data_IF_141085123940
#
_entry.id   IF_141085123940
#
_cell.length_a   1.000
_cell.length_b   1.000
_cell.length_c   1.000
_cell.angle_alpha   90.00
_cell.angle_beta   90.00
_cell.angle_gamma   90.00
#
_symmetry.space_group_name_H-M   'P 1'
#
loop_
_entity.id
_entity.type
_entity.pdbx_description
1 polymer ?
#
# COMPACT_ATOMS: atom_id res chain seq x y z
N UNK A 1 71.04 37.76 18.84
CA UNK A 1 69.55 37.97 18.63
C UNK A 1 69.00 36.96 17.63
N UNK A 2 69.04 35.73 18.43
CA UNK A 2 68.33 34.83 17.70
C UNK A 2 67.24 34.04 18.86
N UNK A 3 65.92 34.68 19.51
CA UNK A 3 65.32 33.87 20.29
C UNK A 3 63.39 34.16 19.71
N UNK A 4 63.16 34.13 18.51
CA UNK A 4 62.13 34.67 18.32
C UNK A 4 61.15 34.39 17.61
N UNK A 5 61.87 33.36 16.56
CA UNK A 5 61.23 32.45 15.65
C UNK A 5 60.16 31.49 15.66
N UNK A 6 60.62 30.41 16.54
CA UNK A 6 60.48 29.41 16.79
C UNK A 6 59.00 28.93 17.74
N UNK A 7 58.53 30.21 18.07
CA UNK A 7 57.58 30.34 19.24
C UNK A 7 55.84 30.49 18.29
N UNK A 8 56.02 31.30 17.19
CA UNK A 8 54.89 31.61 16.55
C UNK A 8 54.62 30.93 15.64
N UNK A 9 55.67 29.66 14.91
CA UNK A 9 55.05 29.25 14.37
C UNK A 9 54.68 27.24 15.17
N UNK A 10 55.25 27.07 16.39
CA UNK A 10 54.54 26.25 17.23
C UNK A 10 52.62 26.62 17.48
N UNK A 11 52.62 27.58 17.55
CA UNK A 11 51.36 28.82 18.06
C UNK A 11 49.99 27.86 16.83
N UNK A 12 50.47 28.53 15.68
CA UNK A 12 49.72 28.48 14.09
C UNK A 12 49.27 26.61 13.99
N UNK A 13 50.76 26.02 14.31
CA UNK A 13 50.03 24.70 13.83
C UNK A 13 49.24 24.25 15.14
N UNK A 14 49.28 24.24 16.04
CA UNK A 14 48.27 23.79 17.38
C UNK A 14 47.14 24.31 17.41
N UNK A 15 46.56 25.72 16.77
CA UNK A 15 45.46 26.38 16.38
C UNK A 15 44.87 25.54 15.12
N UNK A 16 46.02 24.64 14.08
CA UNK A 16 44.86 24.81 13.08
C UNK A 16 44.55 22.96 13.16
N UNK A 17 45.47 22.37 14.06
CA UNK A 17 45.28 20.97 14.93
C UNK A 17 44.18 20.72 15.56
N UNK A 18 43.93 21.97 16.92
CA UNK A 18 42.87 21.67 17.42
C UNK A 18 41.42 22.19 16.09
N UNK A 19 41.32 23.45 15.43
CA UNK A 19 40.37 23.28 14.60
C UNK A 19 40.19 22.36 13.36
N UNK A 20 40.97 21.75 13.11
CA UNK A 20 40.94 19.80 12.82
C UNK A 20 40.07 18.91 13.15
N UNK A 21 40.68 19.07 14.54
CA UNK A 21 39.93 17.93 15.83
C UNK A 21 38.76 18.48 16.36
N UNK A 22 38.24 19.84 16.33
CA UNK A 22 37.29 20.30 16.32
C UNK A 22 36.28 19.95 15.11
N UNK A 23 36.39 20.54 14.40
CA UNK A 23 35.56 19.44 12.64
C UNK A 23 35.62 18.01 12.79
N UNK A 24 36.83 17.19 12.65
CA UNK A 24 36.28 16.39 13.11
C UNK A 24 35.78 15.20 14.67
N UNK A 25 35.24 16.15 15.29
CA UNK A 25 34.60 16.04 16.67
C UNK A 25 33.22 16.20 16.73
N UNK A 26 32.93 17.09 15.56
CA UNK A 26 31.59 17.70 15.18
C UNK A 26 31.04 17.19 14.22
N UNK A 27 31.73 16.31 12.87
CA UNK A 27 31.90 15.63 12.06
C UNK A 27 31.38 14.17 12.36
N UNK A 28 32.36 13.51 13.27
CA UNK A 28 31.89 12.09 14.18
C UNK A 28 30.39 12.61 15.10
N UNK A 29 29.88 13.39 15.75
CA UNK A 29 28.62 13.91 16.70
C UNK A 29 27.45 14.01 15.45
N UNK A 30 27.76 14.68 14.47
CA UNK A 30 26.74 14.99 13.23
C UNK A 30 26.71 12.81 12.97
N UNK A 31 27.80 12.32 12.67
CA UNK A 31 27.78 11.00 12.24
C UNK A 31 26.49 10.40 13.62
N UNK A 32 26.92 9.72 14.82
CA UNK A 32 26.22 9.53 15.89
C UNK A 32 24.87 9.96 15.79
N UNK A 33 24.59 11.27 15.40
CA UNK A 33 23.28 11.91 15.35
C UNK A 33 22.49 11.26 14.69
N UNK A 34 22.65 10.80 13.22
CA UNK A 34 22.19 10.37 11.85
C UNK A 34 21.68 8.84 12.41
N UNK A 35 23.11 8.42 12.90
CA UNK A 35 22.81 7.23 13.07
C UNK A 35 22.37 6.65 13.94
N UNK A 36 22.03 7.00 14.54
CA UNK A 36 21.02 7.30 15.92
C UNK A 36 19.24 7.60 15.75
N UNK A 37 19.15 8.31 14.77
CA UNK A 37 17.79 8.85 14.29
C UNK A 37 17.74 7.98 13.33
N UNK A 38 18.91 7.09 12.32
CA UNK A 38 18.67 6.04 11.50
C UNK A 38 17.96 4.57 12.29
N UNK A 39 18.57 4.59 13.79
CA UNK A 39 18.16 3.48 14.79
C UNK A 39 16.70 3.62 15.15
N UNK A 40 16.26 4.85 15.61
CA UNK A 40 15.13 4.57 15.98
C UNK A 40 14.33 4.87 14.99
N UNK A 41 14.36 5.30 13.48
CA UNK A 41 13.55 4.61 12.41
C UNK A 41 13.23 3.40 12.23
N UNK A 42 14.71 2.90 12.14
CA UNK A 42 15.00 1.11 11.87
C UNK A 42 14.15 0.15 12.85
N UNK A 43 13.82 0.66 14.13
CA UNK A 43 13.15 0.11 15.26
C UNK A 43 11.52 0.49 15.05
N UNK A 44 11.13 1.59 14.98
CA UNK A 44 10.20 2.23 14.53
C UNK A 44 9.62 1.02 13.10
N UNK A 45 10.13 1.53 12.21
CA UNK A 45 9.92 0.59 11.16
C UNK A 45 9.27 -1.38 11.35
N UNK A 46 10.75 -1.79 12.01
CA UNK A 46 10.59 -3.18 12.38
C UNK A 46 9.32 -3.45 13.16
N UNK A 47 9.20 -2.32 13.96
CA UNK A 47 8.02 -2.51 14.66
C UNK A 47 6.31 -3.02 13.88
N UNK A 48 5.97 -1.87 12.74
CA UNK A 48 5.40 -2.21 11.87
C UNK A 48 5.38 -3.18 10.78
N UNK A 49 6.66 -4.00 10.64
CA UNK A 49 6.44 -4.64 9.66
C UNK A 49 6.25 -5.72 10.21
N UNK A 50 6.60 -6.47 11.33
CA UNK A 50 6.20 -7.74 12.85
C UNK A 50 5.38 -7.50 13.27
N UNK A 51 4.47 -6.26 13.30
CA UNK A 51 3.07 -5.79 13.59
C UNK A 51 2.14 -6.57 12.33
N UNK A 52 2.52 -5.83 10.75
CA UNK A 52 1.64 -6.39 9.91
C UNK A 52 2.09 -7.89 9.72
N UNK A 53 2.86 -8.77 9.57
CA UNK A 53 3.35 -9.96 9.43
C UNK A 53 2.62 -10.74 10.90
N UNK A 54 2.22 -10.41 11.83
CA UNK A 54 1.74 -11.02 13.43
C UNK A 54 0.45 -10.76 13.12
N UNK A 55 -0.48 -9.34 12.95
CA UNK A 55 -1.84 -9.43 12.48
C UNK A 55 -2.05 -10.10 11.14
N UNK A 56 -1.45 -9.86 10.14
CA UNK A 56 -1.76 -10.95 8.83
C UNK A 56 -2.11 -12.54 8.81
N UNK A 57 -1.03 -12.81 10.05
CA UNK A 57 -0.98 -14.50 10.24
C UNK A 57 -1.99 -14.86 11.51
N UNK A 58 -2.44 -13.88 12.35
CA UNK A 58 -3.04 -14.28 13.22
C UNK A 58 -4.76 -14.08 12.11
N UNK A 59 -5.05 -13.16 11.49
CA UNK A 59 -6.03 -13.32 10.33
C UNK A 59 -6.67 -14.19 9.64
N UNK A 60 -5.47 -14.70 9.26
CA UNK A 60 -5.67 -15.68 8.35
C UNK A 60 -5.88 -17.18 9.19
N UNK A 61 -5.04 -17.60 10.36
CA UNK A 61 -5.25 -18.58 10.92
C UNK A 61 -6.79 -18.64 11.65
N UNK A 62 -7.49 -17.26 11.84
CA UNK A 62 -9.05 -17.65 12.05
C UNK A 62 -9.89 -17.04 11.28
N UNK A 63 -9.20 -17.06 9.91
CA UNK A 63 -10.36 -16.85 8.60
C UNK A 63 -10.29 -18.56 7.93
N UNK A 64 -9.24 -19.60 8.46
CA UNK A 64 -8.78 -20.80 7.93
C UNK A 64 -9.84 -21.43 9.14
N UNK A 65 -9.65 -21.42 10.20
CA UNK A 65 -10.89 -21.60 11.49
C UNK A 65 -12.29 -22.21 10.93
N UNK A 66 -12.47 -20.55 10.33
CA UNK A 66 -13.84 -20.44 10.43
C UNK A 66 -14.45 -21.57 8.63
N UNK A 67 -13.16 -21.40 7.93
CA UNK A 67 -13.65 -22.66 6.55
C UNK A 67 -13.51 -23.74 7.15
N UNK A 68 -12.66 -24.21 8.35
CA UNK A 68 -13.04 -25.93 8.10
C UNK A 68 -14.13 -26.13 8.81
N UNK A 69 -15.17 -25.03 9.65
CA UNK A 69 -16.18 -25.51 10.10
C UNK A 69 -17.59 -25.59 8.66
N UNK A 70 -16.75 -24.77 7.85
CA UNK A 70 -17.88 -24.80 6.58
C UNK A 70 -17.81 -26.49 5.80
N UNK A 71 -16.05 -26.86 5.83
CA UNK A 71 -16.54 -27.94 4.91
C UNK A 71 -16.38 -29.25 5.77
N UNK A 72 -16.65 -29.39 6.94
CA UNK A 72 -16.88 -30.42 7.75
C UNK A 72 -18.56 -30.90 7.88
N UNK A 73 -19.35 -30.05 7.17
CA UNK A 73 -20.63 -29.99 7.63
C UNK A 73 -21.01 -30.70 6.28
N UNK A 74 -20.99 -31.59 5.86
CA UNK A 74 -21.11 -33.15 4.95
C UNK A 74 -20.52 -34.26 5.53
N UNK A 75 -21.31 -35.00 6.23
CA UNK A 75 -21.18 -36.13 6.94
C UNK A 75 -20.09 -36.84 8.27
N UNK A 76 -19.15 -35.86 8.09
CA UNK A 76 -18.22 -35.67 9.64
C UNK A 76 -18.84 -36.05 10.83
N UNK A 77 -18.84 -36.65 11.58
CA UNK A 77 -19.22 -36.05 13.22
C UNK A 77 -19.05 -34.65 13.58
N UNK A 78 -19.99 -34.03 14.28
CA UNK A 78 -19.75 -32.61 14.18
C UNK A 78 -18.55 -32.26 15.27
N UNK A 79 -18.14 -31.14 14.98
CA UNK A 79 -17.11 -30.71 15.77
C UNK A 79 -17.72 -30.17 16.87
N UNK A 80 -17.51 -30.51 18.09
CA UNK A 80 -17.81 -29.43 19.24
C UNK A 80 -17.83 -28.03 19.28
N UNK A 81 -18.87 -27.54 18.06
CA UNK A 81 -19.24 -26.43 17.20
C UNK A 81 -19.23 -25.58 19.15
N UNK A 82 -20.09 -25.85 19.73
CA UNK A 82 -20.06 -25.22 21.29
C UNK A 82 -18.81 -24.60 21.55
N UNK A 83 -17.58 -25.18 21.53
CA UNK A 83 -16.47 -24.87 21.70
C UNK A 83 -15.68 -24.10 20.48
N UNK A 84 -15.36 -24.61 19.83
CA UNK A 84 -14.85 -23.95 18.54
C UNK A 84 -15.24 -22.39 18.12
N UNK A 85 -16.68 -22.49 17.91
CA UNK A 85 -17.27 -21.05 17.53
C UNK A 85 -16.89 -19.76 18.73
N UNK A 86 -16.93 -20.08 19.97
CA UNK A 86 -16.77 -18.84 20.72
C UNK A 86 -15.19 -18.89 21.23
N UNK A 87 -14.14 -19.73 20.89
CA UNK A 87 -13.06 -19.73 20.35
C UNK A 87 -12.52 -18.97 19.59
N UNK A 88 -12.62 -19.55 18.30
CA UNK A 88 -13.00 -17.96 17.07
C UNK A 88 -12.93 -16.73 17.44
N UNK A 89 -14.18 -16.31 18.31
CA UNK A 89 -15.04 -15.09 19.09
C UNK A 89 -13.74 -14.52 19.52
N UNK A 90 -13.19 -15.27 20.66
CA UNK A 90 -12.14 -15.09 21.61
C UNK A 90 -10.77 -14.55 20.81
N UNK A 91 -10.26 -15.19 19.60
CA UNK A 91 -9.38 -14.99 18.84
C UNK A 91 -9.48 -13.72 17.92
N UNK A 92 -10.72 -13.48 17.76
CA UNK A 92 -10.89 -11.75 16.62
C UNK A 92 -10.70 -10.86 18.07
N UNK A 93 -11.26 -11.03 19.39
CA UNK A 93 -10.88 -10.15 20.16
C UNK A 93 -9.55 -10.26 20.50
N UNK A 94 -9.12 -10.75 20.98
CA UNK A 94 -7.18 -10.60 21.40
C UNK A 94 -6.87 -10.19 19.78
N UNK A 95 -6.94 -10.62 18.76
CA UNK A 95 -6.67 -9.60 17.28
C UNK A 95 -7.40 -8.10 17.70
N UNK A 96 -8.53 -8.29 18.17
CA UNK A 96 -8.84 -6.42 18.38
C UNK A 96 -7.86 -5.66 19.50
N UNK A 97 -8.03 -6.21 20.20
CA UNK A 97 -6.93 -5.78 21.83
C UNK A 97 -5.36 -5.52 21.18
N UNK A 98 -4.69 -6.56 20.10
CA UNK A 98 -3.32 -6.40 19.78
C UNK A 98 -3.18 -5.53 18.61
N UNK A 99 -4.65 -4.83 17.63
CA UNK A 99 -4.28 -4.01 16.77
C UNK A 99 -4.45 -2.58 17.62
N UNK A 100 -5.34 -2.47 19.19
CA UNK A 100 -5.58 -1.62 19.79
C UNK A 100 -4.12 -0.95 20.42
N UNK A 101 -3.27 -1.98 21.20
CA UNK A 101 -2.38 -1.68 21.84
C UNK A 101 -1.27 -1.35 20.85
N UNK A 102 -1.50 -1.17 19.05
CA UNK A 102 -0.43 -1.22 18.41
C UNK A 102 -0.80 0.45 17.76
N UNK A 103 -1.46 0.53 18.14
CA UNK A 103 -2.13 1.92 17.38
C UNK A 103 -1.14 3.37 17.26
N UNK A 104 -0.66 3.05 18.39
CA UNK A 104 0.51 4.35 18.22
C UNK A 104 1.44 4.17 18.06
N UNK A 105 1.81 3.33 16.57
CA UNK A 105 2.72 3.03 16.01
C UNK A 105 2.41 2.93 14.51
N UNK A 106 0.87 2.84 14.09
CA UNK A 106 0.51 2.65 12.66
C UNK A 106 -0.05 3.68 12.19
N UNK A 107 -0.14 4.01 10.61
CA UNK A 107 -0.98 4.70 10.29
C UNK A 107 -2.75 4.60 10.07
N UNK A 108 -3.03 6.12 10.27
CA UNK A 108 -4.36 6.06 10.25
C UNK A 108 -5.18 4.66 8.70
N UNK A 109 -4.53 5.00 8.19
CA UNK A 109 -5.16 3.96 6.84
C UNK A 109 -4.68 2.49 6.87
N UNK A 110 -3.79 2.15 7.60
CA UNK A 110 -3.53 0.91 8.24
C UNK A 110 -4.30 0.69 9.38
N UNK A 111 -4.52 1.32 10.36
CA UNK A 111 -5.40 1.14 11.21
C UNK A 111 -6.79 1.10 11.09
N UNK A 112 -7.49 1.60 10.10
CA UNK A 112 -8.98 1.90 8.96
C UNK A 112 -8.61 0.26 8.18
N UNK A 113 -7.93 -0.12 7.93
CA UNK A 113 -7.39 -1.73 7.04
C UNK A 113 -7.93 -2.63 8.15
N UNK A 114 -6.92 -2.66 9.25
CA UNK A 114 -6.92 -3.78 10.26
C UNK A 114 -8.54 -3.76 10.91
N UNK A 115 -8.79 -2.51 11.02
CA UNK A 115 -10.60 -2.90 11.48
C UNK A 115 -11.63 -3.02 10.58
N UNK A 116 -11.21 -3.23 9.10
CA UNK A 116 -12.30 -3.34 8.78
C UNK A 116 -11.61 -4.99 8.62
N UNK A 117 -10.98 -5.43 8.71
CA UNK A 117 -10.59 -7.16 8.35
C UNK A 117 -11.22 -7.85 9.42
N UNK A 118 -10.92 -7.09 10.82
CA UNK A 118 -11.58 -7.59 11.97
C UNK A 118 -13.15 -7.51 11.91
N UNK A 119 -14.18 -6.80 11.24
CA UNK A 119 -15.20 -6.06 11.26
C UNK A 119 -16.02 -7.53 9.97
N UNK A 120 -14.77 -7.97 9.26
CA UNK A 120 -15.71 -8.95 8.24
C UNK A 120 -15.54 -10.53 8.88
N UNK A 121 -13.87 -10.89 9.79
CA UNK A 121 -13.75 -11.73 10.67
C UNK A 121 -15.09 -12.27 11.28
N UNK A 122 -15.08 -10.76 11.91
CA UNK A 122 -16.83 -10.86 12.83
C UNK A 122 -17.94 -11.29 12.37
N UNK A 123 -18.07 -10.49 11.26
CA UNK A 123 -19.50 -10.96 10.44
C UNK A 123 -19.25 -12.61 9.70
N UNK A 124 -18.29 -13.07 9.08
CA UNK A 124 -18.36 -14.39 8.73
C UNK A 124 -18.45 -15.20 10.27
N UNK A 125 -17.99 -15.10 11.40
CA UNK A 125 -17.53 -16.29 12.15
C UNK A 125 -19.45 -15.91 12.94
N UNK A 126 -20.01 -14.82 13.02
CA UNK A 126 -21.27 -14.58 13.31
C UNK A 126 -22.39 -15.59 12.12
N UNK A 127 -22.07 -15.52 11.11
CA UNK A 127 -23.11 -16.13 9.57
C UNK A 127 -22.43 -17.73 10.06
N UNK A 128 -21.38 -18.26 9.92
CA UNK A 128 -21.03 -19.31 10.53
C UNK A 128 -22.20 -19.99 11.95
N UNK A 129 -22.14 -19.04 12.93
CA UNK A 129 -22.77 -19.52 13.98
C UNK A 129 -23.85 -19.87 13.88
N UNK A 130 -24.83 -18.33 12.93
CA UNK A 130 -26.37 -18.59 12.82
C UNK A 130 -26.41 -20.12 11.83
N UNK A 131 -25.72 -20.42 10.91
CA UNK A 131 -25.81 -21.57 9.80
C UNK A 131 -26.07 -22.73 10.69
N UNK A 132 -24.69 -23.14 11.63
CA UNK A 132 -24.13 -24.16 11.82
C UNK A 132 -25.35 -24.34 13.34
N UNK A 133 -25.85 -23.21 14.39
CA UNK A 133 -26.57 -23.61 15.37
C UNK A 133 -28.00 -22.50 15.55
N UNK A 134 -28.67 -23.14 14.49
CA UNK A 134 -29.53 -21.84 14.51
C UNK A 134 -30.78 -22.34 15.39
N UNK A 135 -30.74 -21.40 16.08
CA UNK A 135 -31.73 -21.33 17.45
C UNK A 135 -32.92 -21.60 17.12
N UNK A 136 -33.48 -23.06 17.68
CA UNK A 136 -35.12 -23.52 17.35
C UNK A 136 -35.50 -22.39 17.94
N UNK A 137 -36.63 -21.94 16.98
CA UNK A 137 -37.75 -20.85 17.45
C UNK A 137 -38.54 -22.13 17.95
N UNK A 138 -38.54 -21.90 19.39
CA UNK A 138 -39.91 -23.03 20.31
C UNK A 138 -40.94 -22.65 19.40
N UNK A 139 -41.22 -24.07 18.89
CA UNK A 139 -42.71 -24.23 18.39
C UNK A 139 -43.25 -25.45 19.55
N UNK A 140 -44.07 -24.36 20.38
CA UNK A 140 -45.26 -24.33 21.37
C UNK A 140 -46.39 -25.62 20.45
N UNK A 141 -46.13 -27.27 20.53
CA UNK A 141 -47.24 -27.93 20.45
C UNK A 141 -48.42 -27.91 21.10
N UNK A 142 -49.90 -27.21 20.83
CA UNK A 142 -50.86 -26.89 21.28
C UNK A 142 -51.82 -28.17 20.40
N UNK A 143 -52.39 -29.34 21.25
CA UNK A 143 -53.34 -30.54 20.68
C UNK A 143 -54.73 -30.03 20.26
N UNK A 144 -55.31 -30.45 18.94
CA UNK A 144 -56.33 -30.26 18.53
C UNK A 144 -57.82 -29.21 19.26
N UNK A 145 -58.94 -28.60 18.64
CA UNK A 145 -60.01 -28.86 18.19
C UNK A 145 -60.70 -27.93 17.61
N UNK A 146 -61.46 -28.62 16.20
CA UNK A 146 -62.43 -28.50 15.45
C UNK A 146 -63.41 -27.69 15.61
N UNK A 147 -64.20 -27.22 14.43
CA UNK A 147 -64.56 -26.07 14.01
C UNK A 147 -65.64 -25.45 13.77
N UNK A 148 -65.71 -24.20 13.02
CA UNK A 148 -67.18 -23.13 12.41
C UNK A 148 -66.95 -21.81 12.85
N UNK A 149 -67.22 -20.99 12.15
CA UNK A 149 -67.73 -20.72 11.07
C UNK A 149 -67.95 -19.18 10.00
N UNK A 150 -67.81 -19.05 9.16
CA UNK A 150 -67.71 -17.29 8.20
C UNK A 150 -69.08 -16.84 8.71
N UNK A 151 -69.33 -15.61 8.36
CA UNK A 151 -69.98 -14.52 7.00
C UNK A 151 -68.89 -13.77 6.76
N UNK A 152 -69.14 -13.38 5.41
CA UNK A 152 -68.15 -11.99 4.74
C UNK A 152 -68.92 -11.15 4.65
N UNK A 153 -68.65 -9.70 3.82
CA UNK A 153 -67.47 -9.07 3.35
C UNK A 153 -67.87 -7.60 2.98
N UNK A 154 -66.88 -6.63 2.85
CA UNK A 154 -66.77 -5.66 2.02
C UNK A 154 -65.94 -4.92 1.61
N UNK A 155 -65.19 -4.37 0.39
CA UNK A 155 -64.42 -3.46 -0.61
C UNK A 155 -64.53 -2.00 -0.16
N UNK A 156 -62.95 -1.71 -0.33
CA UNK A 156 -63.09 -0.45 -1.05
C UNK A 156 -61.56 0.01 -1.25
N UNK A 157 -60.85 0.18 -2.58
CA UNK A 157 -59.96 -0.02 -2.69
C UNK A 157 -58.57 1.64 -2.10
N UNK A 158 -57.75 1.73 -3.08
CA UNK A 158 -56.89 2.76 -2.14
C UNK A 158 -55.30 2.63 -2.32
N UNK A 159 -54.59 2.25 -2.83
CA UNK A 159 -52.54 2.65 -3.10
C UNK A 159 -52.79 4.12 -3.30
N UNK A 160 -51.16 5.01 -3.19
CA UNK A 160 -50.15 4.66 -2.15
C UNK A 160 -50.18 6.38 -2.33
N UNK A 161 -49.01 6.04 -1.02
CA UNK A 161 -48.35 7.13 -1.12
C UNK A 161 -46.88 7.40 0.01
N UNK A 162 -45.82 7.08 -0.55
CA UNK A 162 -44.46 7.42 -0.33
C UNK A 162 -43.80 8.40 0.64
N UNK A 163 -43.38 7.72 1.29
CA UNK A 163 -42.03 8.27 1.95
C UNK A 163 -41.03 7.38 2.27
N UNK A 164 -39.86 7.13 1.00
CA UNK A 164 -38.81 6.61 0.83
C UNK A 164 -38.02 8.22 1.53
N UNK A 165 -37.39 7.11 2.86
CA UNK A 165 -36.33 7.58 3.60
C UNK A 165 -35.05 6.20 2.93
N UNK A 166 -33.75 6.19 2.39
CA UNK A 166 -32.88 6.00 1.92
C UNK A 166 -32.00 4.85 2.80
N UNK A 167 -31.81 3.47 2.69
CA UNK A 167 -31.08 2.99 3.13
C UNK A 167 -29.53 3.30 2.54
N UNK A 168 -29.35 3.44 3.69
CA UNK A 168 -27.83 3.56 3.77
C UNK A 168 -27.50 1.94 3.41
N UNK A 169 -26.84 1.79 2.30
CA UNK A 169 -26.55 0.24 2.01
C UNK A 169 -25.04 0.03 2.66
N UNK A 170 -24.89 -1.25 4.00
CA UNK A 170 -23.85 -0.97 4.76
C UNK A 170 -23.39 -1.80 3.40
N UNK A 171 -22.00 -1.13 3.15
CA UNK A 171 -21.01 -1.94 2.25
C UNK A 171 -19.97 -2.42 3.08
N UNK A 172 -19.65 -3.56 3.44
CA UNK A 172 -18.54 -4.22 4.19
C UNK A 172 -17.48 -4.31 3.44
N UNK A 173 -16.01 -3.25 4.05
CA UNK A 173 -15.46 -2.95 3.30
C UNK A 173 -14.08 -3.90 3.29
N UNK A 174 -14.24 -5.15 2.59
CA UNK A 174 -13.35 -6.01 2.07
C UNK A 174 -11.97 -4.84 1.54
N UNK A 175 -11.07 -4.91 2.02
CA UNK A 175 -9.68 -4.23 1.31
C UNK A 175 -10.08 -4.42 -0.03
N UNK A 176 -10.15 -3.46 -0.74
CA UNK A 176 -10.11 -3.69 -2.76
C UNK A 176 -8.97 -2.77 -2.77
N UNK A 177 -8.18 -3.75 -3.99
CA UNK A 177 -7.00 -2.99 -4.62
C UNK A 177 -7.60 -2.19 -5.37
N UNK A 178 -7.29 -0.97 -5.88
CA UNK A 178 -7.41 -0.04 -7.05
C UNK A 178 -7.71 -0.72 -8.29
N UNK A 179 -6.39 -1.03 -8.62
CA UNK A 179 -5.97 -1.91 -9.52
C UNK A 179 -5.46 -2.95 -9.09
N UNK A 180 -5.80 -4.18 -9.71
CA UNK A 180 -4.78 -5.67 -9.63
C UNK A 180 -5.06 -6.71 -10.52
N UNK A 181 -4.24 -7.80 -10.67
CA UNK A 181 -4.50 -8.48 -11.65
C UNK A 181 -4.34 -8.49 -12.78
N UNK A 182 -3.13 -7.38 -12.89
CA UNK A 182 -3.42 -6.98 -14.79
C UNK A 182 -2.38 -7.43 -15.38
N UNK A 183 -2.27 -7.56 -16.68
CA UNK A 183 -1.27 -8.18 -17.60
C UNK A 183 -1.31 -7.49 -18.61
N UNK A 184 -0.40 -6.71 -19.58
CA UNK A 184 -0.28 -5.99 -20.38
C UNK A 184 -1.01 -5.11 -20.81
N UNK A 185 -1.78 -4.21 -19.82
CA UNK A 185 -2.57 -3.41 -20.20
C UNK A 185 -1.98 -2.11 -19.91
N UNK A 186 -2.98 -0.85 -20.52
CA UNK A 186 -2.78 0.38 -20.07
C UNK A 186 -3.94 0.99 -19.73
N UNK A 187 -3.47 1.69 -18.83
CA UNK A 187 -4.84 1.91 -17.52
C UNK A 187 -4.32 3.26 -17.48
N UNK A 188 -5.50 4.15 -17.48
CA UNK A 188 -5.59 5.64 -17.14
C UNK A 188 -6.21 5.76 -15.96
N UNK A 189 -6.20 5.92 -15.17
CA UNK A 189 -6.89 6.63 -13.67
C UNK A 189 -6.98 8.15 -13.56
N UNK A 190 -8.48 8.60 -14.09
CA UNK A 190 -8.49 10.33 -14.19
C UNK A 190 -8.62 11.22 -12.66
N UNK A 191 -8.72 12.42 -12.74
CA UNK A 191 -8.69 13.40 -12.06
C UNK A 191 -9.48 12.84 -10.44
N UNK A 192 -10.91 12.30 -11.78
CA UNK A 192 -12.45 12.08 -10.56
C UNK A 192 -12.50 11.04 -9.36
N UNK A 193 -11.00 9.71 -10.17
CA UNK A 193 -10.58 8.37 -9.49
C UNK A 193 -9.65 8.97 -8.31
N UNK A 194 -8.51 10.18 -8.87
CA UNK A 194 -7.56 9.73 -7.86
C UNK A 194 -7.54 11.09 -7.08
N UNK A 195 -7.98 12.03 -6.85
CA UNK A 195 -7.85 12.91 -6.39
C UNK A 195 -8.07 12.96 -4.87
N UNK A 196 -7.36 13.07 -3.92
CA UNK A 196 -7.56 13.00 -2.54
C UNK A 196 -7.08 11.48 -1.97
N UNK A 197 -7.51 10.91 -2.86
CA UNK A 197 -7.94 9.12 -2.83
C UNK A 197 -6.52 8.40 -2.38
N UNK A 198 -6.34 7.64 -1.49
CA UNK A 198 -5.19 6.83 -1.70
C UNK A 198 -5.58 5.48 -2.63
N UNK A 199 -4.86 5.21 -3.41
CA UNK A 199 -4.29 4.27 -4.68
C UNK A 199 -3.44 3.37 -4.36
N UNK A 200 -4.25 1.80 -4.35
CA UNK A 200 -3.38 0.73 -4.10
C UNK A 200 -3.45 0.32 -5.50
N UNK A 201 -2.35 -0.91 -5.88
CA UNK A 201 -1.50 -1.16 -7.19
C UNK A 201 -1.33 -2.80 -6.94
N UNK A 202 -1.67 -3.73 -7.40
CA UNK A 202 -1.10 -5.03 -6.88
C UNK A 202 -1.07 -5.85 -7.95
N UNK A 203 -0.07 -6.64 -8.29
CA UNK A 203 0.04 -8.17 -8.81
C UNK A 203 -0.14 -7.45 -10.47
N UNK A 204 0.60 -7.06 -11.12
CA UNK A 204 0.57 -6.50 -12.59
C UNK A 204 2.07 -7.02 -13.35
N UNK A 205 1.45 -7.03 -14.31
CA UNK A 205 3.03 -7.69 -15.54
C UNK A 205 2.67 -7.12 -17.00
N UNK A 206 4.25 -6.13 -17.10
CA UNK A 206 4.29 -5.61 -18.53
C UNK A 206 2.44 -4.67 -19.06
N UNK A 207 2.75 -3.74 -18.15
CA UNK A 207 1.38 -2.40 -17.78
C UNK A 207 2.19 -1.32 -17.60
N UNK A 208 1.18 -0.38 -18.84
CA UNK A 208 1.84 1.11 -18.36
C UNK A 208 0.10 1.34 -17.92
N UNK A 209 0.57 2.34 -16.53
CA UNK A 209 -0.14 2.54 -15.58
C UNK A 209 -0.18 4.18 -15.45
N UNK A 210 -1.26 4.85 -15.53
CA UNK A 210 -0.90 6.87 -15.34
C UNK A 210 -1.97 6.59 -14.78
N UNK A 211 -1.79 7.40 -13.38
CA UNK A 211 -2.51 8.49 -12.44
C UNK A 211 -2.17 9.71 -12.43
N UNK A 212 -3.75 10.46 -12.93
CA UNK A 212 -3.59 11.82 -13.82
C UNK A 212 -4.07 12.25 -12.56
N UNK A 213 -3.44 12.98 -11.56
CA UNK A 213 -4.43 13.57 -10.63
C UNK A 213 -3.26 14.04 -9.38
N UNK A 214 -4.36 14.35 -7.92
CA UNK A 214 -3.07 14.44 -6.86
C UNK A 214 -3.44 13.50 -6.07
N UNK A 215 -2.62 12.00 -5.44
CA UNK A 215 -3.64 11.56 -5.07
C UNK A 215 -3.00 11.30 -3.51
N UNK A 216 -3.78 11.23 -2.92
CA UNK A 216 -3.24 11.06 -0.77
C UNK A 216 -2.07 10.81 -0.72
N UNK A 217 -1.83 9.11 -1.51
CA UNK A 217 -0.94 8.11 -0.90
C UNK A 217 -0.85 7.15 -2.04
N UNK A 218 0.36 6.59 -2.45
CA UNK A 218 0.33 5.70 -3.52
C UNK A 218 0.87 4.63 -3.42
N UNK A 219 0.51 3.07 -3.52
CA UNK A 219 0.83 1.94 -3.22
C UNK A 219 0.74 0.82 -3.93
N UNK A 220 1.82 0.35 -4.00
CA UNK A 220 2.71 -0.91 -4.61
C UNK A 220 2.81 -2.10 -4.66
N UNK A 221 1.96 -3.29 -4.71
CA UNK A 221 3.15 -4.53 -4.60
C UNK A 221 2.84 -5.58 -5.79
N UNK A 222 4.29 -5.49 -5.62
CA UNK A 222 4.30 -6.71 -7.03
C UNK A 222 4.17 -6.29 -8.89
N UNK A 223 5.21 -5.36 -8.82
CA UNK A 223 5.14 -5.24 -10.58
C UNK A 223 6.04 -5.72 -10.92
N UNK A 224 5.77 -6.28 -12.19
CA UNK A 224 7.25 -6.77 -12.89
C UNK A 224 6.84 -6.18 -14.33
N UNK A 225 7.75 -5.34 -15.23
CA UNK A 225 8.42 -5.33 -16.27
C UNK A 225 7.27 -4.07 -16.62
N UNK A 226 6.30 -3.15 -15.79
CA UNK A 226 5.36 -2.38 -15.76
C UNK A 226 6.32 -0.38 -16.08
N UNK A 227 5.66 0.00 -16.12
CA UNK A 227 5.78 1.76 -16.35
C UNK A 227 4.54 2.27 -15.47
N UNK A 228 4.95 3.29 -14.00
CA UNK A 228 3.97 3.56 -13.93
C UNK A 228 4.45 5.08 -13.89
N UNK A 229 3.59 6.06 -14.21
CA UNK A 229 3.47 7.21 -14.36
C UNK A 229 2.53 8.12 -13.63
N UNK A 230 2.85 8.95 -12.70
CA UNK A 230 1.72 9.65 -11.68
C UNK A 230 2.06 10.64 -10.98
N UNK A 231 1.30 11.63 -11.26
CA UNK A 231 1.30 13.13 -10.82
C UNK A 231 1.28 13.47 -9.42
N UNK A 232 1.58 13.95 -8.72
CA UNK A 232 2.14 14.93 -7.58
C UNK A 232 1.07 14.12 -6.04
N UNK A 233 2.31 13.11 -5.31
CA UNK A 233 1.34 12.65 -4.41
C UNK A 233 1.31 13.92 -3.28
N UNK A 234 0.30 13.90 -2.85
CA UNK A 234 0.30 14.70 -1.11
C UNK A 234 1.15 14.29 -0.07
N UNK A 235 1.15 13.11 -0.25
CA UNK A 235 2.14 12.51 0.74
C UNK A 235 3.35 10.97 0.64
N UNK A 236 2.45 9.97 0.32
CA UNK A 236 3.72 8.59 0.80
C UNK A 236 3.36 8.37 -1.11
N UNK A 237 4.46 7.77 -1.75
CA UNK A 237 4.72 6.79 -2.61
C UNK A 237 5.35 5.40 -1.70
N UNK A 238 4.79 4.60 -1.66
CA UNK A 238 5.41 3.13 -0.98
C UNK A 238 5.32 1.82 -2.07
N UNK A 239 6.18 1.23 -2.60
CA UNK A 239 6.21 0.09 -3.42
C UNK A 239 6.95 -0.87 -2.99
N UNK A 240 6.43 -2.41 -3.14
CA UNK A 240 7.46 -3.12 -2.77
C UNK A 240 7.16 -4.36 -3.77
N UNK A 241 8.26 -5.03 -4.20
CA UNK A 241 8.55 -6.03 -5.04
C UNK A 241 8.38 -5.64 -6.59
N UNK A 242 9.35 -4.70 -6.73
CA UNK A 242 9.03 -4.25 -8.19
C UNK A 242 10.37 -5.06 -8.87
N UNK A 243 9.94 -5.27 -10.17
CA UNK A 243 10.61 -6.01 -11.07
C UNK A 243 10.79 -5.77 -12.34
N UNK A 244 12.21 -4.57 -12.79
CA UNK A 244 12.11 -4.18 -13.89
C UNK A 244 10.91 -3.21 -14.67
N UNK A 245 10.66 -2.64 -13.04
CA UNK A 245 9.56 -1.80 -13.79
C UNK A 245 10.48 -0.16 -14.45
N UNK A 246 9.69 0.73 -14.72
CA UNK A 246 9.81 2.40 -14.43
C UNK A 246 8.99 2.85 -13.67
N UNK A 247 9.29 3.70 -13.06
CA UNK A 247 8.21 4.70 -12.19
C UNK A 247 8.52 6.42 -12.29
N UNK A 248 7.57 6.70 -12.63
CA UNK A 248 7.64 8.36 -12.51
C UNK A 248 6.74 9.13 -11.77
N UNK A 249 7.56 9.41 -10.65
CA UNK A 249 6.42 10.20 -9.21
C UNK A 249 7.11 11.23 -8.28
N UNK A 250 6.31 11.82 -8.22
CA UNK A 250 6.58 13.55 -7.14
C UNK A 250 5.76 13.07 -5.95
N UNK A 251 6.29 13.00 -5.06
CA UNK A 251 6.14 12.88 -3.58
C UNK A 251 6.53 13.63 -2.76
N UNK A 252 5.97 13.32 -1.35
CA UNK A 252 6.75 13.71 -0.23
C UNK A 252 8.06 12.73 0.48
N UNK A 253 7.37 11.77 0.11
CA UNK A 253 7.95 10.76 0.95
C UNK A 253 8.24 9.51 -0.17
N UNK A 254 9.18 8.67 0.14
CA UNK A 254 9.29 7.39 -0.71
C UNK A 254 10.08 6.86 0.04
N UNK A 255 9.28 5.67 -0.26
CA UNK A 255 9.73 4.51 0.17
C UNK A 255 9.82 3.21 -0.72
N UNK A 256 10.75 2.33 -1.33
CA UNK A 256 10.79 1.26 -1.97
C UNK A 256 11.66 -0.56 -1.38
N UNK A 257 10.84 -1.42 -1.49
CA UNK A 257 11.23 -2.46 -0.84
C UNK A 257 11.62 -3.34 -1.25
N UNK A 258 12.70 -4.77 -1.24
CA UNK A 258 12.41 -5.58 -2.10
C UNK A 258 12.74 -5.89 -3.27
N UNK A 259 12.97 -3.79 -4.06
CA UNK A 259 12.97 -4.24 -5.36
C UNK A 259 14.06 -4.24 -6.56
N UNK A 260 14.06 -4.56 -7.32
CA UNK A 260 15.26 -4.95 -8.14
C UNK A 260 14.99 -4.13 -9.87
N UNK A 261 16.12 -3.73 -10.30
CA UNK A 261 16.36 -3.39 -11.77
C UNK A 261 15.54 -2.30 -11.85
N UNK A 262 14.97 -1.04 -11.23
CA UNK A 262 14.00 -0.32 -11.60
C UNK A 262 14.23 1.27 -11.58
N UNK A 263 13.53 1.64 -12.87
CA UNK A 263 14.34 3.31 -12.87
C UNK A 263 13.30 4.12 -12.17
N UNK A 264 13.44 5.12 -11.52
CA UNK A 264 12.97 6.07 -10.75
C UNK A 264 13.11 7.47 -11.31
N UNK A 265 12.55 8.07 -12.00
CA UNK A 265 12.14 9.59 -12.10
C UNK A 265 11.62 10.28 -11.12
N UNK A 266 12.21 11.05 -10.16
CA UNK A 266 12.18 11.19 -8.82
C UNK A 266 11.61 12.75 -8.71
N UNK A 267 10.50 13.22 -7.64
CA UNK A 267 10.69 14.28 -7.43
C UNK A 267 10.20 14.12 -5.68
N UNK A 268 11.29 14.43 -4.79
CA UNK A 268 10.11 13.93 -3.45
C UNK A 268 11.53 15.10 -2.98
N UNK A 269 10.36 15.90 -1.97
CA UNK A 269 10.72 16.79 -1.10
C UNK A 269 11.11 16.41 0.30
N UNK A 270 10.91 16.01 0.91
CA UNK A 270 11.30 14.74 2.16
C UNK A 270 12.54 14.11 2.14
N UNK A 271 12.47 13.08 2.34
CA UNK A 271 13.16 11.05 2.03
C UNK A 271 12.63 10.67 0.68
N UNK A 272 13.80 10.08 0.02
CA UNK A 272 13.65 8.78 -0.54
C UNK A 272 14.48 7.68 0.44
N UNK A 273 13.94 6.60 0.66
CA UNK A 273 14.57 5.29 1.59
C UNK A 273 14.07 4.12 0.31
N UNK A 274 15.14 3.08 0.18
CA UNK A 274 15.36 2.01 -0.31
C UNK A 274 15.24 1.01 0.94
N UNK A 275 15.37 -0.13 0.86
CA UNK A 275 15.51 -1.20 1.43
C UNK A 275 15.22 -2.73 1.00
N UNK A 276 16.57 -3.52 1.18
CA UNK A 276 16.80 -4.84 0.83
C UNK A 276 16.21 -4.40 -1.34
N UNK A 277 16.58 -3.53 -1.60
CA UNK A 277 17.05 -2.87 -3.28
C UNK A 277 17.81 -3.16 -4.33
N UNK A 278 18.05 -3.92 -5.11
CA UNK A 278 19.44 -3.88 -6.15
C UNK A 278 19.25 -3.19 -7.37
N UNK A 279 19.84 -2.62 -8.17
CA UNK A 279 20.30 -1.95 -9.34
C UNK A 279 18.80 -0.91 -9.39
N UNK A 280 18.97 0.06 -8.62
CA UNK A 280 17.50 1.38 -7.85
C UNK A 280 18.51 2.39 -9.42
N UNK A 281 17.89 2.97 -10.38
CA UNK A 281 18.75 3.97 -11.38
C UNK A 281 17.62 5.35 -10.93
N UNK A 282 18.12 6.05 -10.13
CA UNK A 282 17.36 7.75 -9.84
C UNK A 282 17.43 8.90 -10.72
N UNK A 283 16.63 9.36 -11.42
CA UNK A 283 16.73 10.22 -12.52
C UNK A 283 15.43 11.75 -11.66
N UNK A 284 15.64 12.64 -12.43
CA UNK A 284 14.69 13.65 -12.29
C UNK A 284 13.52 13.66 -12.55
N UNK A 285 12.21 13.89 -12.01
CA UNK A 285 11.06 13.50 -12.47
C UNK A 285 10.58 14.36 -14.24
N UNK A 286 10.26 13.91 -14.85
CA UNK A 286 9.71 14.58 -16.07
C UNK A 286 8.66 13.73 -16.19
N UNK A 287 7.83 13.33 -16.34
CA UNK A 287 6.20 13.26 -16.36
C UNK A 287 5.51 14.36 -16.19
N UNK A 288 4.84 14.72 -17.59
CA UNK A 288 4.25 15.75 -17.52
C UNK A 288 2.57 15.14 -18.65
N UNK A 289 1.58 16.45 -17.93
CA UNK A 289 0.43 16.24 -18.64
C UNK A 289 -0.18 17.71 -18.18
N UNK A 290 -1.78 17.97 -19.40
CA UNK A 290 -2.48 19.00 -19.04
C UNK A 290 -2.86 20.03 -17.62
N UNK A 291 -2.82 18.79 -16.97
CA UNK A 291 -3.76 19.20 -15.56
C UNK A 291 -2.08 19.64 -14.46
N UNK A 292 -0.90 18.66 -14.51
CA UNK A 292 -0.39 18.52 -13.38
C UNK A 292 0.42 19.93 -12.81
N UNK A 293 0.05 21.09 -13.33
CA UNK A 293 0.32 22.29 -12.38
C UNK A 293 -0.85 22.41 -11.47
N UNK A 294 -1.63 22.04 -11.31
CA UNK A 294 -2.67 22.49 -11.04
C UNK A 294 -2.86 21.00 -9.79
N UNK A 295 -2.81 20.14 -10.47
CA UNK A 295 -2.36 18.90 -9.25
C UNK A 295 -0.71 19.23 -8.23
N UNK A 296 0.39 19.84 -8.84
CA UNK A 296 0.63 19.95 -7.76
C UNK A 296 0.77 21.42 -6.80
N UNK A 297 -0.16 22.16 -7.45
CA UNK A 297 -0.63 23.38 -5.92
C UNK A 297 -1.73 22.20 -5.44
N UNK A 298 -2.59 21.68 -5.59
CA UNK A 298 -3.51 20.85 -5.14
C UNK A 298 -2.90 19.68 -3.88
N UNK A 299 -1.91 18.93 -4.56
CA UNK A 299 -1.48 18.20 -3.77
C UNK A 299 -0.29 18.69 -2.35
N UNK A 300 -0.21 20.19 -2.42
CA UNK A 300 0.52 21.26 -1.73
C UNK A 300 2.00 20.64 -1.48
N UNK A 301 2.49 19.84 -2.40
CA UNK A 301 4.20 19.52 -2.77
C UNK A 301 4.73 20.97 -3.44
N UNK A 302 5.77 21.22 -2.67
CA UNK A 302 6.75 22.49 -3.12
C UNK A 302 7.67 21.64 -3.90
N UNK A 303 7.17 22.34 -5.54
CA UNK A 303 8.39 22.15 -6.48
C UNK A 303 9.57 22.62 -6.32
N UNK A 304 9.48 23.94 -5.38
CA UNK A 304 10.93 24.37 -5.30
C UNK A 304 12.26 23.21 -4.65
N UNK A 305 11.51 22.54 -4.12
CA UNK A 305 12.05 21.70 -2.81
C UNK A 305 12.20 20.16 -3.40
N UNK A 306 13.18 19.41 -4.41
CA UNK A 306 13.77 18.36 -4.82
C UNK A 306 14.70 17.69 -4.16
N UNK A 307 14.98 16.61 -3.19
CA UNK A 307 15.98 15.84 -2.85
C UNK A 307 16.15 14.55 -3.30
N UNK A 308 15.89 14.27 -4.57
CA UNK A 308 15.41 13.32 -5.49
C UNK A 308 17.77 12.42 -5.36
N UNK A 309 18.38 13.38 -5.26
CA UNK A 309 19.97 12.80 -5.04
C UNK A 309 20.49 12.64 -3.88
N UNK A 310 19.40 12.93 -3.20
CA UNK A 310 19.48 12.21 -1.62
C UNK A 310 18.78 11.16 -1.26
N UNK A 311 19.04 9.73 -1.82
CA UNK A 311 18.28 8.54 -1.45
C UNK A 311 19.39 7.82 -0.29
N UNK A 312 18.16 7.24 0.76
CA UNK A 312 19.07 6.92 2.31
C UNK A 312 18.96 5.56 1.61
N UNK A 313 19.80 4.55 1.59
CA UNK A 313 20.01 3.50 1.57
C UNK A 313 19.86 2.67 3.09
N UNK A 314 18.84 1.93 3.51
CA UNK A 314 18.52 1.64 4.76
C UNK A 314 19.77 0.37 5.49
N UNK A 315 19.34 -0.53 4.15
CA UNK A 315 20.37 -2.01 4.33
C UNK A 315 22.50 -2.04 4.31
N UNK A 316 22.46 -0.49 4.10
CA UNK A 316 24.05 -0.04 3.55
C UNK A 316 24.27 1.06 5.01
N UNK A 317 25.31 0.43 5.69
CA UNK A 317 25.90 0.91 7.04
C UNK A 317 26.90 1.47 6.53
N UNK A 318 27.74 1.88 5.67
CA UNK A 318 29.13 2.32 6.11
C UNK A 318 28.81 3.76 5.35
N UNK A 319 28.62 4.91 6.05
CA UNK A 319 28.34 6.50 5.84
C UNK A 319 29.35 7.07 5.07
N UNK A 320 30.80 6.44 4.45
CA UNK A 320 31.51 7.39 4.18
C UNK A 320 31.72 6.44 2.41
N UNK A 321 31.43 5.54 2.20
CA UNK A 321 31.43 4.84 1.19
C UNK A 321 29.50 4.89 -0.06
N UNK A 322 29.85 5.58 -1.20
CA UNK A 322 27.71 4.93 -1.70
C UNK A 322 27.46 3.82 -1.67
N UNK A 323 26.21 3.67 -1.33
CA UNK A 323 25.45 2.16 -1.89
C UNK A 323 25.89 1.67 -2.72
N UNK A 324 26.00 0.38 -2.95
CA UNK A 324 26.06 -0.21 -4.75
C UNK A 324 24.65 -0.47 -4.67
N UNK A 325 23.73 -0.52 -4.06
CA UNK A 325 22.58 -0.61 -5.00
C UNK A 325 21.57 0.14 -5.37
N UNK A 326 22.27 1.38 -5.33
CA UNK A 326 21.26 2.82 -6.21
C UNK A 326 22.18 3.64 -7.33
N UNK A 327 22.14 4.70 -7.95
CA UNK A 327 22.72 5.60 -8.53
C UNK A 327 22.50 6.19 -9.24
N UNK A 328 22.63 7.51 -9.56
CA UNK A 328 21.92 8.46 -9.88
C UNK A 328 22.21 8.09 -12.13
N UNK A 329 20.92 8.06 -12.51
CA UNK A 329 20.79 8.01 -14.11
C UNK A 329 21.98 9.01 -14.54
N UNK A 330 23.01 8.68 -15.05
CA UNK A 330 23.92 9.80 -15.83
C UNK A 330 23.82 9.50 -17.04
N UNK A 331 24.11 10.22 -18.45
CA UNK A 331 23.66 9.88 -19.24
C UNK A 331 22.71 9.11 -20.21
N UNK A 332 21.49 8.75 -19.52
CA UNK A 332 20.53 8.46 -20.44
C UNK A 332 19.82 9.47 -20.81
N UNK A 333 19.26 9.59 -22.02
CA UNK A 333 17.95 10.86 -22.68
C UNK A 333 16.95 10.35 -22.03
N UNK A 334 15.97 11.47 -21.06
CA UNK A 334 15.11 11.00 -20.59
C UNK A 334 13.97 10.92 -21.48
N UNK A 335 12.78 10.06 -21.08
CA UNK A 335 12.25 9.41 -21.73
C UNK A 335 11.40 10.16 -22.28
N UNK A 336 10.78 9.63 -23.16
CA UNK A 336 9.27 10.31 -24.29
C UNK A 336 8.41 9.47 -24.01
N UNK A 337 7.57 10.03 -23.08
CA UNK A 337 6.47 9.20 -21.90
C UNK A 337 5.04 8.77 -23.41
N UNK A 338 5.53 10.02 -24.05
CA UNK A 338 4.28 9.79 -25.37
C UNK A 338 4.57 9.05 -26.20
N UNK A 339 6.09 8.78 -26.74
CA UNK A 339 6.31 7.48 -27.64
C UNK A 339 6.28 6.00 -26.91
N UNK A 340 6.83 6.04 -25.62
CA UNK A 340 6.71 4.92 -24.72
C UNK A 340 4.79 4.42 -24.99
N UNK A 341 4.07 5.39 -24.57
CA UNK A 341 2.76 5.27 -24.47
C UNK A 341 1.82 4.80 -25.61
N UNK A 342 2.85 5.49 -27.24
CA UNK A 342 2.19 5.01 -28.86
C UNK A 342 3.15 3.12 -28.83
N UNK A 343 3.98 3.19 -28.28
CA UNK A 343 4.57 1.71 -28.67
C UNK A 343 4.08 0.93 -28.04
N UNK A 344 3.28 0.93 -26.71
CA UNK A 344 3.04 0.18 -26.21
C UNK A 344 1.79 0.17 -26.82
N UNK A 345 0.78 0.95 -27.06
CA UNK A 345 -0.57 0.64 -27.77
C UNK A 345 -0.73 -0.29 -29.17
N UNK A 346 0.60 0.24 -29.68
CA UNK A 346 0.72 -0.47 -31.07
C UNK A 346 0.97 -1.77 -30.82
N UNK A 347 2.11 -2.53 -29.79
CA UNK A 347 2.69 -3.87 -29.41
C UNK A 347 1.15 -4.29 -28.80
N UNK A 348 0.62 -3.73 -28.49
CA UNK A 348 -0.72 -4.58 -27.95
C UNK A 348 -2.12 -4.75 -29.05
N UNK A 349 -1.79 -3.94 -30.01
CA UNK A 349 -2.81 -4.21 -31.16
C UNK A 349 -1.98 -5.09 -31.98
N UNK A 350 -1.01 -5.58 -31.95
CA UNK A 350 -0.53 -6.87 -32.70
C UNK A 350 -0.78 -8.10 -32.41
N UNK A 351 -0.63 -7.87 -30.61
CA UNK A 351 -0.80 -9.31 -29.91
C UNK A 351 -2.11 -9.54 -30.27
N UNK A 352 -3.26 -8.57 -30.20
CA UNK A 352 -4.38 -9.12 -30.28
C UNK A 352 -4.84 -9.48 -31.95
N UNK A 353 -4.38 -8.90 -33.05
CA UNK A 353 -4.64 -9.60 -34.27
C UNK A 353 -3.74 -10.69 -34.84
N UNK A 354 -2.54 -10.81 -34.21
CA UNK A 354 -2.03 -12.32 -33.88
C UNK A 354 -2.50 -13.36 -33.27
N UNK A 355 -3.82 -12.78 -32.03
CA UNK A 355 -4.37 -13.98 -31.41
C UNK A 355 -5.38 -14.27 -32.35
N UNK A 356 -6.22 -13.28 -32.60
CA UNK A 356 -7.39 -13.14 -33.59
C UNK A 356 -7.30 -14.15 -34.80
N UNK A 357 -6.33 -13.79 -35.38
CA UNK A 357 -5.24 -14.82 -36.50
C UNK A 357 -5.12 -16.23 -36.63
N UNK A 358 -4.67 -16.88 -35.24
CA UNK A 358 -4.31 -17.86 -35.10
C UNK A 358 -5.66 -18.21 -34.08
N UNK A 359 -6.66 -17.93 -33.33
CA UNK A 359 -8.15 -18.59 -33.68
C UNK A 359 -9.08 -18.69 -34.68
N UNK A 360 -8.65 -17.98 -35.89
CA UNK A 360 -9.52 -18.23 -37.20
C UNK A 360 -8.85 -19.43 -37.97
N UNK A 361 -6.84 -19.78 -37.44
CA UNK A 361 -6.52 -20.94 -37.95
C UNK A 361 -6.91 -22.17 -37.05
N UNK A 362 -7.14 -22.18 -36.38
CA UNK A 362 -7.10 -23.27 -35.71
C UNK A 362 -8.87 -24.01 -35.31
N UNK A 363 -9.95 -23.30 -36.57
CA UNK A 363 -11.22 -23.93 -36.77
C UNK A 363 -11.29 -24.61 -38.05
N UNK A 364 -10.06 -25.26 -38.56
CA UNK A 364 -10.31 -25.68 -39.88
C UNK A 364 -9.64 -27.22 -39.47
#
# INVERSE_FOLDING_TARGET
MEDSVDGDTGARKDLILDRINKRNKDRKNYLDVKLEQRSKETIQNEGVDFFAQTFGQRAYDIEKSILMLDMNSGDAPLPDLSKRLPEITLQIQELQRYLTASTMFLSDFKIKSCQNMLNALTSSNDEARQRLMPKKKFGFSGKKTAPKQKPLPVVVDGEPQDKKTPKKEQSGSNFTWTIANRRNAHIVLSADEVNGQDITISNLSQCLVELQGHPGSVQVSKASQCTLLCGPVARSFFAEQLDRCTVAIACQQLRLHSSHSTRIYLHVTCRAIIEDCKKIEIGEFNYDYPELEADYSASGLNKSQNNYTDVADFNWLSPDVHSPNWSLLKDHPAPNWNALRRDFLSNNNNYKDDNEEKEKTTII
#
